data_IF_379431745883
#
_entry.id   IF_379431745883
#
_cell.length_a   1.000
_cell.length_b   1.000
_cell.length_c   1.000
_cell.angle_alpha   90.00
_cell.angle_beta   90.00
_cell.angle_gamma   90.00
#
_symmetry.space_group_name_H-M   'P 1'
#
loop_
_entity.id
_entity.type
_entity.pdbx_description
1 polymer ?
#
# COMPACT_ATOMS: atom_id res chain seq x y z
N UNK A 1 49.86 -11.26 -17.69
CA UNK A 1 48.68 -11.27 -16.85
C UNK A 1 47.49 -11.19 -17.34
N UNK A 2 46.21 -11.74 -17.33
CA UNK A 2 45.11 -11.39 -18.27
C UNK A 2 44.18 -11.26 -16.62
N UNK A 3 43.46 -9.98 -16.69
CA UNK A 3 42.64 -9.51 -15.63
C UNK A 3 41.44 -9.22 -16.93
N UNK A 4 40.59 -9.99 -16.54
CA UNK A 4 39.22 -9.96 -17.09
C UNK A 4 38.42 -9.31 -15.90
N UNK A 5 38.04 -7.99 -15.63
CA UNK A 5 37.26 -7.51 -15.10
C UNK A 5 35.85 -7.69 -15.86
N UNK A 6 34.64 -8.54 -14.89
CA UNK A 6 33.46 -8.87 -15.08
C UNK A 6 32.56 -7.19 -14.82
N UNK A 7 32.40 -6.25 -15.57
CA UNK A 7 31.62 -5.74 -14.65
C UNK A 7 30.30 -6.13 -14.90
N UNK A 8 29.60 -6.46 -13.33
CA UNK A 8 28.37 -7.28 -13.44
C UNK A 8 27.41 -5.78 -13.43
N UNK A 9 26.65 -5.61 -14.32
CA UNK A 9 26.01 -4.02 -14.47
C UNK A 9 24.82 -4.97 -13.55
N UNK A 10 24.35 -4.25 -12.23
CA UNK A 10 23.38 -3.81 -11.74
C UNK A 10 21.88 -3.30 -12.56
N UNK A 11 21.44 -4.23 -13.75
CA UNK A 11 20.43 -3.32 -14.17
C UNK A 11 19.34 -3.43 -12.87
N UNK A 12 18.98 -1.99 -12.60
CA UNK A 12 17.96 -1.53 -11.91
C UNK A 12 16.81 -1.71 -12.67
N UNK A 13 16.28 -2.85 -12.62
CA UNK A 13 14.77 -2.84 -13.92
C UNK A 13 13.67 -2.54 -12.99
N UNK A 14 13.12 -1.16 -13.61
CA UNK A 14 11.94 -0.50 -12.78
C UNK A 14 10.87 -1.68 -13.33
N UNK A 15 9.92 -1.92 -12.49
CA UNK A 15 8.27 -2.81 -12.21
C UNK A 15 8.20 -4.04 -12.09
N UNK A 16 9.33 -4.83 -11.41
CA UNK A 16 8.90 -6.10 -10.35
C UNK A 16 7.97 -6.01 -10.02
N UNK A 17 6.84 -6.48 -9.81
CA UNK A 17 5.32 -6.23 -9.48
C UNK A 17 5.91 -7.60 -8.53
N UNK A 18 6.15 -7.34 -7.19
CA UNK A 18 6.10 -8.30 -6.30
C UNK A 18 5.63 -9.73 -6.31
N UNK A 19 6.75 -10.65 -6.21
CA UNK A 19 6.30 -12.02 -6.44
C UNK A 19 5.41 -12.69 -5.68
N UNK A 20 4.50 -13.85 -6.36
CA UNK A 20 3.91 -14.61 -5.53
C UNK A 20 4.39 -15.22 -4.33
N UNK A 21 3.63 -14.92 -3.37
CA UNK A 21 3.56 -15.67 -2.02
C UNK A 21 5.09 -15.47 -1.29
N UNK A 22 5.34 -14.26 -1.57
CA UNK A 22 6.59 -13.60 -0.67
C UNK A 22 5.79 -12.37 0.31
N UNK A 23 6.40 -12.44 1.41
CA UNK A 23 5.64 -11.38 2.03
C UNK A 23 6.64 -10.03 2.06
N UNK A 24 5.87 -9.12 1.57
CA UNK A 24 6.36 -7.83 2.26
C UNK A 24 5.97 -6.57 2.66
N UNK A 25 6.69 -5.74 2.99
CA UNK A 25 6.45 -4.91 4.34
C UNK A 25 6.81 -3.66 4.06
N UNK A 26 6.65 -2.48 3.87
CA UNK A 26 7.11 -0.87 3.02
C UNK A 26 8.15 -1.27 2.38
N UNK A 27 7.66 -1.98 1.09
CA UNK A 27 8.33 -2.29 0.09
C UNK A 27 9.69 -3.11 0.14
N UNK A 28 9.46 -3.42 0.99
CA UNK A 28 10.36 -4.62 1.14
C UNK A 28 10.46 -5.89 1.25
N UNK A 29 11.23 -7.12 0.80
CA UNK A 29 11.32 -8.82 1.30
C UNK A 29 11.12 -8.70 2.61
N UNK A 30 9.99 -9.40 3.21
CA UNK A 30 10.23 -9.97 4.53
C UNK A 30 9.71 -11.37 4.59
N UNK A 31 11.15 -11.90 6.02
CA UNK A 31 10.09 -12.91 6.64
C UNK A 31 8.53 -13.28 6.88
N UNK A 32 7.93 -14.25 6.14
CA UNK A 32 6.58 -14.03 6.54
C UNK A 32 6.61 -14.83 8.17
N UNK A 33 7.20 -15.00 8.70
CA UNK A 33 7.09 -15.80 10.24
C UNK A 33 7.91 -14.74 11.12
N UNK A 34 8.64 -13.36 10.33
CA UNK A 34 8.86 -12.14 11.64
C UNK A 34 8.06 -11.65 12.35
N UNK A 35 7.96 -11.96 13.62
CA UNK A 35 7.09 -11.09 14.41
C UNK A 35 7.04 -9.79 14.47
N UNK A 36 6.60 -9.05 13.48
CA UNK A 36 6.34 -7.53 13.48
C UNK A 36 6.87 -6.67 15.09
N UNK A 37 8.14 -6.81 15.18
CA UNK A 37 8.18 -5.95 16.38
C UNK A 37 7.74 -4.94 16.40
N UNK A 38 6.53 -4.10 16.91
CA UNK A 38 6.17 -3.01 16.57
C UNK A 38 5.89 -2.09 15.23
N UNK A 39 4.78 -0.87 15.64
CA UNK A 39 5.23 -0.17 14.19
C UNK A 39 5.93 0.79 14.26
N UNK A 40 7.25 0.90 13.06
CA UNK A 40 8.12 1.37 13.89
C UNK A 40 7.71 3.28 13.48
N UNK A 41 7.03 3.94 14.28
CA UNK A 41 6.36 5.29 15.06
C UNK A 41 7.94 6.40 14.54
N UNK A 42 7.98 6.96 13.42
CA UNK A 42 8.55 7.94 12.87
C UNK A 42 8.57 9.08 13.27
N UNK A 43 8.81 9.60 14.09
CA UNK A 43 8.85 11.02 15.03
C UNK A 43 9.54 11.93 14.11
N UNK A 44 8.92 12.73 13.44
CA UNK A 44 9.57 14.43 13.03
C UNK A 44 10.84 13.92 11.92
N UNK A 45 10.30 14.60 10.81
CA UNK A 45 11.81 15.49 9.85
C UNK A 45 11.06 16.42 8.72
N UNK A 46 12.01 17.06 8.01
CA UNK A 46 11.50 18.56 7.70
C UNK A 46 10.67 18.36 5.96
N UNK A 47 10.31 19.74 6.07
CA UNK A 47 8.96 20.13 4.95
C UNK A 47 9.50 19.70 3.65
N UNK A 48 11.34 19.67 3.36
CA UNK A 48 11.46 19.34 1.89
C UNK A 48 11.28 17.81 1.32
N UNK A 49 10.35 17.14 2.11
CA UNK A 49 10.57 15.40 1.59
C UNK A 49 9.16 15.07 0.85
N UNK A 50 8.21 15.91 0.75
CA UNK A 50 6.72 15.91 0.62
C UNK A 50 6.36 15.09 -0.47
N UNK A 51 7.30 14.87 -1.33
CA UNK A 51 6.79 13.84 -2.52
C UNK A 51 7.13 12.37 -2.26
N UNK A 52 8.81 12.30 -1.62
CA UNK A 52 9.29 11.18 -0.88
C UNK A 52 8.41 10.88 0.26
N UNK A 53 8.06 11.77 1.16
CA UNK A 53 7.29 11.48 2.23
C UNK A 53 5.57 10.66 1.82
N UNK A 54 5.52 11.16 1.09
CA UNK A 54 3.51 10.72 0.49
C UNK A 54 3.80 9.35 -0.25
N UNK A 55 4.91 9.27 -0.75
CA UNK A 55 5.36 7.72 -1.71
C UNK A 55 5.86 6.91 -0.12
N UNK A 56 6.33 7.06 0.67
CA UNK A 56 6.46 6.28 2.05
C UNK A 56 5.69 5.89 2.83
N UNK A 57 4.31 7.09 2.54
CA UNK A 57 2.82 6.89 3.95
C UNK A 57 2.31 5.88 3.29
N UNK A 58 2.08 5.80 1.68
CA UNK A 58 1.63 4.96 1.69
C UNK A 58 1.66 3.26 0.26
N UNK A 59 3.25 3.28 0.50
CA UNK A 59 4.45 2.40 -0.30
C UNK A 59 3.40 1.44 -0.23
N UNK A 60 3.26 0.52 0.68
CA UNK A 60 2.43 -0.79 1.14
C UNK A 60 1.22 -0.96 0.04
N UNK A 61 0.30 -0.18 0.24
CA UNK A 61 -1.57 0.69 -0.39
C UNK A 61 -1.33 0.31 -1.67
N UNK A 62 -0.23 1.29 -2.41
CA UNK A 62 0.34 1.67 -4.07
C UNK A 62 0.94 0.27 -3.87
N UNK A 63 1.93 -0.44 -3.40
CA UNK A 63 2.60 -1.59 -3.92
C UNK A 63 0.90 -2.97 -4.12
N UNK A 64 0.35 -3.18 -3.38
CA UNK A 64 -0.98 -3.90 -3.05
C UNK A 64 -2.12 -3.61 -4.29
N UNK A 65 -2.41 -1.97 -4.37
CA UNK A 65 -3.22 -1.75 -5.58
C UNK A 65 -2.83 -2.19 -6.96
N UNK A 66 -0.95 -1.85 -7.08
CA UNK A 66 -0.46 -1.80 -8.29
C UNK A 66 -0.32 -3.27 -8.95
N UNK A 67 -0.13 -4.63 -7.75
CA UNK A 67 -0.41 -6.09 -7.82
C UNK A 67 -1.86 -6.04 -8.29
N UNK A 68 -2.60 -5.44 -7.81
CA UNK A 68 -3.94 -5.99 -7.78
C UNK A 68 -4.54 -5.84 -9.45
N UNK A 69 -4.41 -4.77 -9.78
CA UNK A 69 -4.62 -4.27 -11.33
C UNK A 69 -3.83 -5.54 -12.14
N UNK A 70 -2.39 -5.62 -11.73
CA UNK A 70 -2.14 -6.75 -12.91
C UNK A 70 -2.62 -7.82 -12.85
N UNK A 71 -2.78 -8.30 -11.62
CA UNK A 71 -3.55 -9.34 -11.08
C UNK A 71 -5.07 -9.60 -11.94
N UNK A 72 -6.01 -8.94 -12.30
CA UNK A 72 -6.86 -8.36 -12.85
C UNK A 72 -6.89 -8.50 -14.44
N UNK A 73 -5.41 -8.23 -14.91
CA UNK A 73 -5.32 -8.03 -16.54
C UNK A 73 -5.22 -6.84 -17.02
N UNK A 74 -5.01 -5.51 -16.12
CA UNK A 74 -4.92 -4.16 -16.00
C UNK A 74 -3.41 -4.25 -16.36
N UNK A 75 -3.01 -3.77 -17.40
CA UNK A 75 -1.26 -3.11 -17.45
C UNK A 75 -1.19 -2.35 -18.52
N UNK A 76 -0.02 -2.09 -18.80
CA UNK A 76 -0.18 -0.75 -19.77
C UNK A 76 -0.33 0.91 -19.66
N UNK A 77 -1.43 1.01 -20.64
CA UNK A 77 -2.13 2.08 -20.34
C UNK A 77 -3.27 2.32 -19.21
N UNK A 78 -3.74 0.73 -18.95
CA UNK A 78 -4.66 0.72 -18.11
C UNK A 78 -4.32 -0.20 -17.06
N UNK A 79 -3.25 0.03 -16.56
CA UNK A 79 -2.34 0.32 -14.90
C UNK A 79 -2.53 1.23 -14.14
N UNK A 80 -2.53 0.62 -12.84
CA UNK A 80 -2.84 1.42 -11.58
C UNK A 80 -2.26 2.93 -12.01
N UNK A 81 -2.70 3.65 -11.91
CA UNK A 81 -2.23 4.92 -11.64
C UNK A 81 -3.20 6.02 -10.54
N UNK A 82 -2.20 6.11 -9.39
CA UNK A 82 -2.07 6.24 -7.96
C UNK A 82 -3.33 7.87 -8.17
N UNK A 83 -2.98 8.72 -9.34
CA UNK A 83 -3.34 10.43 -9.36
C UNK A 83 -4.98 9.85 -10.20
N UNK A 84 -5.23 8.83 -10.72
CA UNK A 84 -6.58 8.70 -11.48
C UNK A 84 -7.55 8.46 -10.35
N UNK A 85 -6.95 6.93 -9.47
CA UNK A 85 -7.70 6.32 -8.14
C UNK A 85 -7.72 7.43 -7.13
N UNK A 86 -6.85 7.69 -6.46
CA UNK A 86 -6.43 8.42 -5.24
C UNK A 86 -6.75 10.12 -5.48
N UNK A 87 -7.04 10.71 -6.49
CA UNK A 87 -7.22 12.05 -6.47
C UNK A 87 -9.19 12.23 -6.96
N UNK A 88 -9.47 11.24 -6.35
CA UNK A 88 -10.78 10.93 -7.29
C UNK A 88 -12.33 10.93 -6.38
N UNK A 89 -13.52 11.27 -7.14
CA UNK A 89 -14.81 10.95 -6.24
C UNK A 89 -14.71 12.28 -4.58
N UNK A 90 -15.43 11.84 -3.92
CA UNK A 90 -15.39 12.36 -2.40
C UNK A 90 -14.77 11.73 -1.66
N UNK A 91 -14.25 10.67 -1.54
CA UNK A 91 -13.71 9.64 -0.91
C UNK A 91 -12.46 9.44 -0.94
N UNK A 92 -11.97 9.06 -1.69
CA UNK A 92 -10.91 8.45 -2.73
C UNK A 92 -9.77 9.76 -2.79
N UNK A 93 -9.69 10.61 -1.64
CA UNK A 93 -8.59 11.87 -1.69
C UNK A 93 -7.40 10.80 -0.90
N UNK A 94 -6.56 10.61 -1.34
CA UNK A 94 -5.34 10.06 -0.42
C UNK A 94 -3.66 11.14 -0.72
N UNK A 95 -4.33 11.79 -1.59
CA UNK A 95 -3.07 12.32 -2.07
C UNK A 95 -2.78 13.96 -1.30
N UNK A 96 -3.50 13.80 0.04
CA UNK A 96 -3.18 15.23 0.72
C UNK A 96 -2.67 15.23 1.76
N UNK A 97 -2.33 16.12 3.34
CA UNK A 97 -1.62 16.04 3.96
C UNK A 97 -1.93 14.39 5.12
N UNK A 98 -3.31 14.45 5.38
CA UNK A 98 -3.79 13.00 5.71
C UNK A 98 -4.29 12.36 4.89
N UNK A 99 -3.74 11.56 4.09
CA UNK A 99 -4.30 10.82 3.18
C UNK A 99 -4.85 9.88 3.52
N UNK A 100 -4.73 8.89 4.53
CA UNK A 100 -5.40 7.68 5.02
C UNK A 100 -6.77 8.17 6.13
N UNK A 101 -6.34 9.11 7.02
CA UNK A 101 -7.41 9.43 8.14
C UNK A 101 -8.33 10.37 7.60
N UNK A 102 -8.24 11.99 6.80
CA UNK A 102 -9.04 12.47 6.76
C UNK A 102 -10.72 11.83 5.63
N UNK A 103 -11.96 12.16 6.36
CA UNK A 103 -12.53 11.50 5.72
C UNK A 103 -13.23 12.46 4.54
N UNK A 104 -13.49 12.15 3.70
CA UNK A 104 -13.98 13.00 2.68
C UNK A 104 -16.06 13.07 3.00
N UNK A 105 -16.37 14.15 2.42
CA UNK A 105 -17.27 14.75 2.72
C UNK A 105 -18.41 14.33 1.67
N UNK A 106 -19.85 14.27 2.14
CA UNK A 106 -20.92 13.91 0.79
C UNK A 106 -21.15 12.61 0.62
N UNK A 107 -21.97 12.50 -0.53
CA UNK A 107 -22.27 11.11 -1.00
C UNK A 107 -21.32 10.53 -2.00
N UNK A 108 -20.98 9.45 -1.83
CA UNK A 108 -20.28 8.65 -3.14
C UNK A 108 -20.52 8.44 -3.90
N UNK A 109 -19.68 9.17 -5.04
CA UNK A 109 -19.38 9.29 -6.65
C UNK A 109 -20.53 7.96 -7.00
N UNK A 110 -19.51 7.09 -6.98
CA UNK A 110 -20.00 6.35 -7.53
C UNK A 110 -19.48 4.53 -6.76
N UNK A 111 -19.33 3.39 -7.68
CA UNK A 111 -18.90 2.47 -6.53
C UNK A 111 -17.70 2.06 -6.20
N UNK A 112 -16.12 2.91 -7.20
CA UNK A 112 -15.22 2.93 -6.37
C UNK A 112 -15.42 4.32 -5.68
N UNK A 113 -15.64 5.24 -5.44
CA UNK A 113 -15.74 6.35 -4.04
C UNK A 113 -16.58 5.44 -2.92
N UNK A 114 -17.53 4.98 -2.96
CA UNK A 114 -18.07 3.96 -1.85
C UNK A 114 -16.86 3.10 -1.42
N UNK A 115 -16.14 2.40 -2.27
CA UNK A 115 -15.35 1.31 -1.21
C UNK A 115 -14.09 2.75 -1.20
N UNK A 116 -13.55 3.92 -1.05
CA UNK A 116 -12.64 4.84 -0.41
C UNK A 116 -13.45 5.23 0.63
N UNK A 117 -14.83 5.34 0.48
CA UNK A 117 -15.07 5.60 2.09
C UNK A 117 -15.19 4.23 3.16
N UNK A 118 -15.89 3.19 2.52
CA UNK A 118 -15.33 2.10 3.30
C UNK A 118 -14.16 2.02 4.02
N UNK A 119 -13.48 1.95 3.22
CA UNK A 119 -12.00 1.93 3.26
C UNK A 119 -11.33 3.31 4.58
N UNK A 120 -11.93 4.05 4.42
CA UNK A 120 -11.60 5.49 5.39
C UNK A 120 -11.91 5.17 7.06
N UNK A 121 -13.38 4.54 6.77
CA UNK A 121 -14.35 4.08 7.72
C UNK A 121 -13.61 3.10 8.58
N UNK A 122 -12.85 1.98 7.90
CA UNK A 122 -12.29 1.17 8.26
C UNK A 122 -11.02 1.67 9.25
N UNK A 123 -10.07 2.72 8.58
CA UNK A 123 -9.24 3.30 9.42
C UNK A 123 -9.51 4.13 10.69
N UNK A 124 -10.56 4.54 10.52
CA UNK A 124 -11.68 5.21 11.77
C UNK A 124 -11.61 4.58 13.01
N UNK A 125 -12.66 3.03 12.41
CA UNK A 125 -12.61 2.30 13.13
C UNK A 125 -11.38 1.32 14.25
N UNK A 126 -10.18 1.37 13.65
CA UNK A 126 -8.90 1.31 13.69
C UNK A 126 -8.18 1.97 15.44
N UNK A 127 -8.83 3.24 14.54
CA UNK A 127 -8.10 4.32 15.86
C UNK A 127 -9.11 4.06 17.08
N UNK A 128 -10.39 3.97 16.83
CA UNK A 128 -11.33 4.23 17.95
C UNK A 128 -11.00 2.93 18.41
N UNK A 129 -10.60 1.68 18.15
CA UNK A 129 -10.59 0.29 19.23
C UNK A 129 -9.10 0.78 19.54
N UNK A 130 -8.07 1.00 18.70
CA UNK A 130 -6.31 0.78 19.62
C UNK A 130 -5.77 1.95 19.74
N UNK A 131 -6.31 2.79 19.77
CA UNK A 131 -5.54 4.21 20.00
C UNK A 131 -5.35 5.16 18.65
N UNK A 132 -5.11 6.75 19.10
CA UNK A 132 -4.83 7.74 18.30
C UNK A 132 -3.23 7.40 17.09
N UNK A 133 -2.71 6.75 18.10
CA UNK A 133 -1.40 6.06 17.07
C UNK A 133 -1.64 4.91 16.09
N UNK A 134 -2.86 4.04 16.25
CA UNK A 134 -2.59 3.53 15.05
C UNK A 134 -3.21 4.26 13.78
N UNK A 135 -2.47 4.91 12.99
CA UNK A 135 -3.04 5.68 12.17
C UNK A 135 -1.95 4.96 10.84
N UNK A 136 -2.70 4.51 9.58
CA UNK A 136 -2.58 3.73 8.86
C UNK A 136 -1.24 4.34 7.95
N UNK A 137 -1.03 5.90 8.18
CA UNK A 137 0.15 6.42 7.45
C UNK A 137 1.13 6.12 7.97
N UNK A 138 1.05 5.84 9.17
CA UNK A 138 2.64 5.79 10.26
C UNK A 138 3.32 4.11 10.33
N UNK A 139 2.14 3.22 9.89
CA UNK A 139 2.43 1.87 9.89
C UNK A 139 2.43 0.88 8.97
N UNK A 140 3.36 0.12 8.52
CA UNK A 140 3.59 -0.81 7.57
C UNK A 140 3.17 -2.10 7.50
N UNK A 141 2.34 -2.26 6.62
CA UNK A 141 1.60 -3.75 6.72
C UNK A 141 2.59 -4.83 5.78
N UNK A 142 2.22 -5.90 6.79
CA UNK A 142 3.30 -7.33 6.24
C UNK A 142 1.93 -7.57 5.56
N UNK A 143 2.38 -7.98 4.01
CA UNK A 143 1.04 -8.02 3.03
C UNK A 143 1.79 -9.27 1.71
N UNK A 144 0.73 -10.06 2.09
CA UNK A 144 1.45 -11.14 0.95
C UNK A 144 0.11 -11.82 -0.31
N UNK A 145 0.55 -11.73 -1.65
CA UNK A 145 -0.55 -12.56 -2.17
C UNK A 145 0.08 -13.70 -2.65
N UNK A 146 -1.74 -14.61 -2.20
CA UNK A 146 -1.33 -16.09 -2.61
C UNK A 146 -1.70 -16.51 -3.74
N UNK A 147 -0.69 -17.08 -4.47
CA UNK A 147 -1.13 -17.82 -5.59
C UNK A 147 -2.65 -18.72 -5.86
N UNK A 148 -2.36 -19.79 -4.81
CA UNK A 148 -3.05 -20.79 -4.44
C UNK A 148 -4.52 -20.16 -4.23
N UNK A 149 -4.74 -19.16 -3.56
CA UNK A 149 -6.31 -18.62 -2.83
C UNK A 149 -6.53 -17.21 -4.00
N UNK A 150 -5.54 -16.45 -5.16
CA UNK A 150 -6.11 -15.42 -5.60
C UNK A 150 -6.57 -14.34 -4.87
N UNK A 151 -6.13 -14.00 -4.03
CA UNK A 151 -5.82 -12.79 -2.91
C UNK A 151 -4.80 -12.83 -2.15
N UNK A 152 -4.79 -11.25 -1.26
CA UNK A 152 -4.20 -10.79 -0.53
C UNK A 152 -4.27 -11.67 0.98
N UNK A 153 -3.28 -12.62 1.67
CA UNK A 153 -4.09 -13.03 2.90
C UNK A 153 -3.60 -12.20 3.70
N UNK A 154 -4.14 -12.24 4.94
CA UNK A 154 -3.34 -11.58 6.86
C UNK A 154 -2.77 -12.69 6.91
N UNK A 155 -1.71 -11.98 7.15
CA UNK A 155 -0.22 -12.76 7.79
C UNK A 155 -0.77 -12.54 9.46
N UNK A 156 -0.45 -13.82 10.41
CA UNK A 156 -1.33 -13.80 11.35
C UNK A 156 -0.78 -13.25 12.69
N UNK A 157 -0.22 -12.47 12.73
CA UNK A 157 0.39 -11.00 13.92
C UNK A 157 0.32 -9.28 12.76
N UNK A 158 0.14 -9.45 11.59
CA UNK A 158 -0.31 -7.96 10.85
C UNK A 158 -2.21 -7.98 11.18
N UNK A 159 -2.04 -6.55 12.38
CA UNK A 159 -3.79 -6.04 12.46
C UNK A 159 -4.01 -4.87 11.50
N UNK A 160 -4.75 -5.69 10.30
CA UNK A 160 -6.21 -5.23 9.46
C UNK A 160 -5.63 -4.43 8.62
N UNK A 161 -6.28 -4.32 7.48
CA UNK A 161 -6.66 -3.43 7.05
C UNK A 161 -7.15 -3.68 5.37
N UNK A 162 -6.45 -4.33 4.15
CA UNK A 162 -6.85 -4.07 2.89
C UNK A 162 -7.71 -5.46 2.34
N UNK A 163 -7.73 -6.45 3.01
CA UNK A 163 -8.64 -7.70 2.33
C UNK A 163 -9.97 -7.01 1.64
N UNK A 164 -10.44 -6.22 2.17
CA UNK A 164 -12.03 -6.08 1.42
C UNK A 164 -11.96 -4.28 0.83
N UNK A 165 -11.12 -3.44 1.06
CA UNK A 165 -11.19 -2.49 -0.08
C UNK A 165 -10.84 -2.81 -1.52
N UNK A 166 -9.95 -3.56 -1.62
CA UNK A 166 -9.96 -4.07 -2.61
C UNK A 166 -10.54 -5.16 -3.47
N UNK A 167 -11.90 -5.77 -3.27
CA UNK A 167 -12.89 -6.58 -4.00
C UNK A 167 -13.77 -5.63 -4.42
N UNK A 168 -13.19 -5.40 -5.81
CA UNK A 168 -13.71 -5.11 -7.16
C UNK A 168 -14.38 -5.96 -7.32
N UNK A 169 -15.71 -6.12 -7.24
CA UNK A 169 -16.75 -6.70 -7.96
C UNK A 169 -17.98 -5.80 -8.57
#
# INVERSE_FOLDING_TARGET
MKLSTFFATVAVAFADIVADDVCVSNGQEVSCDAASTQPIVRSGRPEVDRELNQERRYSDLKAMAEKLWKKNGLDGDDAFDERKYWAYGCHCYLLGDRPMTEMGMGRPKDALDTKCKAYKECQRCVRKNHGDECIGEFVAYMWKWTNKKGYFCRTKRSWIVPTRAFRVR
#
